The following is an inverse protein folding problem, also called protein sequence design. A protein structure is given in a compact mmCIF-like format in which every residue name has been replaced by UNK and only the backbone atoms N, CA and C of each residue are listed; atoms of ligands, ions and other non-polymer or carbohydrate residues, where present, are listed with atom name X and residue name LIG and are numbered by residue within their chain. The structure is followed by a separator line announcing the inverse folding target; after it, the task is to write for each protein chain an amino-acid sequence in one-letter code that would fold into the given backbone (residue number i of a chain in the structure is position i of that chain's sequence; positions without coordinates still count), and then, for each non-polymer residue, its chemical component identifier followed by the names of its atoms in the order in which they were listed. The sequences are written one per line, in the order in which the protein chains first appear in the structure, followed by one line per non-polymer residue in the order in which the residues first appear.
data_IF_646601921056
#
_entry.id   IF_646601921056
#
_cell.length_a   1.000
_cell.length_b   1.000
_cell.length_c   1.000
_cell.angle_alpha   90.00
_cell.angle_beta   90.00
_cell.angle_gamma   90.00
#
_symmetry.space_group_name_H-M   'P 1'
#
loop_
_entity.id
_entity.type
_entity.pdbx_description
1 polymer ?
#
# COMPACT_ATOMS: atom_id res chain seq x y z
N UNK A 1 21.60 -3.16 27.89
CA UNK A 1 21.50 -2.77 26.03
C UNK A 1 21.56 -4.23 25.96
N UNK A 2 20.65 -5.40 25.20
CA UNK A 2 20.75 -6.69 25.31
C UNK A 2 21.20 -6.78 23.51
N UNK A 3 22.47 -7.92 23.38
CA UNK A 3 22.43 -7.82 22.08
C UNK A 3 21.55 -7.96 20.77
N UNK A 4 20.22 -8.38 21.16
CA UNK A 4 19.35 -8.38 19.96
C UNK A 4 18.60 -6.57 19.89
N UNK A 5 19.06 -5.54 20.80
CA UNK A 5 18.68 -4.31 20.59
C UNK A 5 19.82 -3.82 20.00
N UNK A 6 20.93 -4.04 20.13
CA UNK A 6 21.52 -3.51 19.24
C UNK A 6 21.84 -4.11 18.15
N UNK A 7 21.31 -5.01 17.80
CA UNK A 7 21.15 -5.92 15.99
C UNK A 7 20.32 -4.98 16.02
N UNK A 8 19.15 -4.76 16.50
CA UNK A 8 17.91 -4.14 16.10
C UNK A 8 18.02 -2.62 15.42
N UNK A 9 19.11 -2.14 16.48
CA UNK A 9 18.83 -0.60 15.84
C UNK A 9 20.40 -0.69 15.26
N UNK A 10 21.10 -1.25 14.54
CA UNK A 10 21.90 -1.51 13.35
C UNK A 10 21.44 -2.07 12.01
N UNK A 11 19.99 -2.61 12.26
CA UNK A 11 19.31 -2.86 11.20
C UNK A 11 18.00 -1.47 10.99
N UNK A 12 17.57 -0.85 12.04
CA UNK A 12 16.88 0.18 11.59
C UNK A 12 17.51 1.00 11.09
N UNK A 13 18.65 1.26 11.57
CA UNK A 13 20.16 2.33 10.81
C UNK A 13 20.38 2.01 9.43
N UNK A 14 21.07 0.48 8.94
CA UNK A 14 21.07 0.68 7.61
C UNK A 14 19.53 0.55 6.97
N UNK A 15 18.50 -0.10 7.00
CA UNK A 15 17.58 0.43 6.78
C UNK A 15 16.93 2.13 5.98
N UNK A 16 17.47 3.02 6.92
CA UNK A 16 17.34 4.52 6.81
C UNK A 16 18.23 5.37 5.88
N UNK A 17 19.72 4.22 6.08
CA UNK A 17 20.67 4.56 4.78
C UNK A 17 20.50 4.21 3.56
N UNK A 18 19.80 3.27 3.51
CA UNK A 18 19.19 2.52 2.00
C UNK A 18 18.01 3.58 1.66
N UNK A 19 17.21 3.88 2.61
CA UNK A 19 16.06 4.96 2.47
C UNK A 19 16.61 6.27 2.01
N UNK A 20 17.47 7.03 2.29
CA UNK A 20 18.05 8.14 1.87
C UNK A 20 18.67 7.91 0.95
N UNK A 21 19.86 6.49 0.24
CA UNK A 21 20.30 6.43 -1.20
C UNK A 21 19.55 6.57 -2.20
N UNK A 22 17.68 5.92 -1.58
CA UNK A 22 16.69 5.64 -3.05
C UNK A 22 16.16 7.06 -2.91
N UNK A 23 16.47 8.01 -1.92
CA UNK A 23 15.78 9.38 -2.01
C UNK A 23 17.00 10.05 -3.12
N UNK A 24 18.27 10.52 -2.60
CA UNK A 24 18.98 10.88 -2.99
C UNK A 24 19.32 10.35 -4.92
N UNK A 25 19.06 9.20 -4.92
CA UNK A 25 19.01 8.50 -6.70
C UNK A 25 17.36 8.72 -7.14
N UNK A 26 16.45 9.33 -6.62
CA UNK A 26 15.31 9.55 -7.06
C UNK A 26 15.02 10.90 -7.61
N UNK A 27 16.32 12.01 -6.48
CA UNK A 27 16.59 13.18 -7.34
C UNK A 27 17.49 13.35 -8.43
N UNK A 28 19.02 12.65 -8.52
CA UNK A 28 19.60 12.84 -9.73
C UNK A 28 19.27 11.79 -10.64
N UNK A 29 18.51 10.75 -10.64
CA UNK A 29 17.45 10.42 -12.33
C UNK A 29 16.56 11.51 -12.89
N UNK A 30 16.04 12.58 -11.69
CA UNK A 30 15.78 13.44 -12.62
C UNK A 30 16.44 15.04 -12.97
N UNK A 31 17.26 15.42 -12.27
CA UNK A 31 18.19 16.14 -12.22
C UNK A 31 18.79 15.86 -13.78
N UNK A 32 19.82 14.59 -13.86
CA UNK A 32 20.73 14.10 -14.45
C UNK A 32 20.16 12.85 -15.59
N UNK A 33 19.39 12.77 -15.63
CA UNK A 33 18.79 11.72 -16.41
C UNK A 33 17.72 12.16 -17.41
N UNK A 34 16.86 13.13 -16.99
CA UNK A 34 15.63 13.83 -17.99
C UNK A 34 14.52 12.91 -17.87
N UNK A 35 14.46 12.16 -17.17
CA UNK A 35 13.42 10.97 -16.93
C UNK A 35 12.20 11.89 -16.32
N UNK A 36 10.97 11.63 -17.19
CA UNK A 36 9.77 11.70 -16.22
C UNK A 36 9.23 11.23 -15.15
N UNK A 37 8.93 12.33 -13.91
CA UNK A 37 8.40 11.86 -12.57
C UNK A 37 7.91 10.12 -12.88
N UNK A 38 6.73 9.44 -14.04
CA UNK A 38 5.93 8.73 -13.93
C UNK A 38 7.33 7.57 -14.27
N UNK A 39 8.13 7.52 -14.85
CA UNK A 39 9.09 6.41 -15.02
C UNK A 39 10.08 6.39 -14.04
N UNK A 40 10.51 7.64 -13.56
CA UNK A 40 11.44 7.60 -12.12
C UNK A 40 10.31 6.98 -10.95
N UNK A 41 9.29 7.17 -11.03
CA UNK A 41 8.15 6.71 -9.91
C UNK A 41 8.23 4.90 -10.34
N UNK A 42 7.83 4.61 -11.34
CA UNK A 42 7.72 3.16 -11.93
C UNK A 42 8.89 2.32 -11.66
N UNK A 43 10.25 2.96 -12.04
CA UNK A 43 11.50 2.28 -11.87
C UNK A 43 11.91 1.98 -9.82
N UNK A 44 11.55 3.13 -9.43
CA UNK A 44 11.77 3.38 -8.19
C UNK A 44 10.51 2.48 -7.22
N UNK A 45 9.40 1.74 -7.68
CA UNK A 45 8.29 1.32 -7.13
C UNK A 45 7.43 1.98 -6.29
N UNK A 46 7.31 3.25 -6.50
CA UNK A 46 7.08 4.63 -5.43
C UNK A 46 5.79 5.06 -6.63
N UNK A 47 4.92 6.37 -5.87
CA UNK A 47 4.00 7.02 -6.61
C UNK A 47 5.08 8.17 -7.06
N UNK A 48 4.68 8.60 -8.26
CA UNK A 48 5.71 9.55 -9.16
C UNK A 48 5.00 11.14 -8.16
N UNK A 49 4.30 11.08 -7.86
CA UNK A 49 3.89 12.78 -6.67
C UNK A 49 5.14 12.55 -5.79
N UNK A 50 4.91 11.12 -4.69
CA UNK A 50 5.85 11.14 -3.81
C UNK A 50 7.44 11.36 -4.18
N UNK A 51 8.00 10.63 -5.35
CA UNK A 51 8.77 11.05 -6.00
C UNK A 51 9.56 12.58 -6.11
N UNK A 52 8.90 13.27 -6.69
CA UNK A 52 8.75 14.38 -6.89
C UNK A 52 8.68 15.38 -6.02
N UNK A 53 8.05 14.94 -4.71
CA UNK A 53 8.13 15.91 -3.18
C UNK A 53 9.72 15.22 -2.79
N UNK A 54 9.33 14.27 -2.90
CA UNK A 54 11.21 13.75 -2.34
C UNK A 54 12.06 14.65 -2.77
N UNK A 55 12.35 14.60 -4.24
CA UNK A 55 13.29 15.21 -5.31
C UNK A 55 13.41 16.89 -4.75
N UNK A 56 12.10 17.50 -4.74
CA UNK A 56 12.54 18.72 -4.38
C UNK A 56 13.04 18.99 -2.62
N UNK A 57 12.35 18.23 -1.83
CA UNK A 57 13.09 17.97 -0.33
C UNK A 57 14.62 17.64 -0.49
N UNK A 58 15.16 17.17 -1.33
CA UNK A 58 16.99 16.54 -1.26
C UNK A 58 16.79 17.75 -2.15
N UNK A 59 16.80 18.46 -2.98
CA UNK A 59 17.17 19.78 -3.44
C UNK A 59 17.20 20.67 -2.54
N UNK A 60 16.15 21.25 -1.66
CA UNK A 60 16.06 22.11 -0.86
C UNK A 60 16.98 21.84 0.14
N UNK A 61 17.08 20.72 0.58
CA UNK A 61 18.84 20.51 1.03
C UNK A 61 20.14 20.34 0.96
N UNK A 62 19.86 20.26 -0.71
CA UNK A 62 21.41 20.18 -1.07
C UNK A 62 21.69 22.00 -0.92
N UNK A 63 20.71 22.51 -1.21
CA UNK A 63 20.92 24.13 -1.43
C UNK A 63 21.14 24.89 0.31
N UNK A 64 19.73 24.35 0.83
CA UNK A 64 20.67 25.15 2.25
C UNK A 64 22.10 24.38 2.94
N UNK A 65 23.00 23.95 2.24
CA UNK A 65 24.12 24.02 2.56
C UNK A 65 24.06 22.67 3.71
N UNK A 66 25.77 22.35 3.95
CA UNK A 66 25.91 21.08 4.85
C UNK A 66 26.00 21.39 6.65
N UNK A 67 24.91 22.37 6.91
CA UNK A 67 25.09 22.72 8.25
C UNK A 67 23.29 23.13 8.50
N UNK A 68 22.81 22.63 7.83
CA UNK A 68 20.92 22.55 8.32
C UNK A 68 20.46 21.29 9.24
N UNK A 69 20.53 21.50 10.47
CA UNK A 69 20.56 21.02 11.88
C UNK A 69 18.86 19.82 11.27
N UNK A 70 19.22 18.41 11.78
CA UNK A 70 17.99 17.34 11.38
C UNK A 70 16.57 17.85 11.43
N UNK A 71 15.68 18.10 10.73
CA UNK A 71 14.50 18.60 11.09
C UNK A 71 13.75 17.32 12.00
N UNK A 72 12.76 17.60 12.64
CA UNK A 72 12.03 16.62 13.59
C UNK A 72 11.28 15.87 13.08
N UNK A 73 11.36 14.20 13.78
CA UNK A 73 11.20 12.75 13.13
C UNK A 73 8.95 13.40 13.22
N UNK A 74 8.90 12.84 11.82
CA UNK A 74 7.65 12.94 11.69
C UNK A 74 6.49 13.54 11.74
N UNK A 75 5.23 13.40 11.06
CA UNK A 75 4.23 12.19 10.84
C UNK A 75 3.84 11.46 9.60
N UNK A 76 4.14 10.23 10.07
CA UNK A 76 3.82 9.12 9.24
C UNK A 76 3.79 8.36 8.02
N UNK A 77 5.22 7.92 8.52
CA UNK A 77 5.08 6.67 7.52
C UNK A 77 4.79 5.64 7.26
N UNK A 78 3.75 5.16 6.34
CA UNK A 78 2.93 4.11 6.75
C UNK A 78 3.57 2.86 7.35
N UNK A 79 3.50 2.64 8.14
CA UNK A 79 4.02 1.13 8.86
C UNK A 79 3.59 0.36 8.24
N UNK A 80 3.41 -0.44 6.73
CA UNK A 80 2.96 -1.92 6.76
C UNK A 80 3.71 -2.23 5.90
N UNK A 81 5.53 -2.69 5.94
CA UNK A 81 5.70 -4.03 5.46
C UNK A 81 6.66 -4.46 6.07
N UNK A 82 6.91 -4.91 7.30
CA UNK A 82 7.70 -6.23 7.53
C UNK A 82 6.56 -7.49 7.89
N UNK A 83 6.28 -8.71 7.35
CA UNK A 83 5.85 -10.21 8.05
C UNK A 83 5.16 -10.19 9.26
N UNK A 84 4.03 -10.46 9.24
CA UNK A 84 3.69 -11.82 10.30
C UNK A 84 4.13 -12.22 11.64
N UNK A 85 3.17 -11.63 12.68
CA UNK A 85 2.59 -12.66 13.51
C UNK A 85 1.34 -12.86 14.48
N UNK A 86 0.67 -13.67 14.60
CA UNK A 86 -0.57 -13.74 15.64
C UNK A 86 -1.23 -12.35 15.74
N UNK A 87 -2.49 -13.01 14.59
CA UNK A 87 -3.86 -12.83 15.41
C UNK A 87 -4.22 -13.87 14.50
N UNK A 88 -4.12 -14.43 15.63
CA UNK A 88 -4.82 -16.13 15.81
C UNK A 88 -6.60 -15.40 15.99
N UNK A 89 -7.31 -15.20 14.63
CA UNK A 89 -8.54 -15.38 15.02
C UNK A 89 -9.24 -16.51 15.49
N UNK A 90 -9.55 -16.86 16.30
CA UNK A 90 -10.00 -18.13 16.74
C UNK A 90 -11.10 -18.54 15.22
N UNK A 91 -10.87 -19.91 15.26
CA UNK A 91 -12.08 -19.96 14.48
C UNK A 91 -13.85 -19.93 14.71
N UNK A 92 -13.95 -18.65 14.82
CA UNK A 92 -15.48 -18.68 14.79
C UNK A 92 -16.42 -19.92 14.00
N UNK A 93 -17.02 -20.76 15.27
CA UNK A 93 -17.60 -21.61 15.15
C UNK A 93 -18.80 -21.07 14.61
N UNK A 94 -20.21 -21.54 13.86
CA UNK A 94 -21.00 -20.89 12.59
C UNK A 94 -22.10 -20.63 13.18
N UNK A 95 -21.77 -19.01 13.50
CA UNK A 95 -22.50 -17.92 13.25
C UNK A 95 -22.89 -17.25 12.02
N UNK A 96 -24.25 -16.83 12.01
CA UNK A 96 -24.18 -16.05 10.95
C UNK A 96 -22.66 -14.95 10.69
N UNK A 97 -22.54 -14.78 9.56
CA UNK A 97 -21.18 -14.22 9.21
C UNK A 97 -22.23 -13.10 8.89
N UNK A 98 -21.81 -11.87 9.14
CA UNK A 98 -22.41 -10.17 8.80
C UNK A 98 -21.11 -9.54 8.09
N UNK A 99 -21.24 -9.14 6.90
CA UNK A 99 -19.90 -8.86 6.43
C UNK A 99 -20.05 -7.08 6.67
N UNK A 100 -18.97 -6.20 7.51
CA UNK A 100 -18.79 -5.03 7.97
C UNK A 100 -18.25 -4.56 6.59
N UNK A 101 -19.07 -3.87 5.49
CA UNK A 101 -18.86 -3.38 4.39
C UNK A 101 -18.06 -1.47 4.29
N UNK A 102 -18.52 -1.05 5.60
CA UNK A 102 -17.78 -0.06 5.86
C UNK A 102 -16.51 0.02 6.05
N UNK A 103 -15.82 -1.17 6.04
CA UNK A 103 -14.04 -1.29 5.90
C UNK A 103 -13.72 -1.17 4.81
N UNK A 104 -14.31 -1.22 3.71
CA UNK A 104 -13.85 -0.70 2.08
C UNK A 104 -14.00 0.24 1.75
N UNK A 105 -12.92 0.48 0.81
CA UNK A 105 -12.78 1.85 -0.11
C UNK A 105 -13.56 2.14 -1.13
N UNK A 106 -14.23 2.88 -1.19
CA UNK A 106 -15.19 3.20 -2.23
C UNK A 106 -14.92 2.34 -3.44
N UNK A 107 -13.73 2.29 -3.90
CA UNK A 107 -13.25 1.47 -5.00
C UNK A 107 -13.40 0.17 -5.16
N UNK A 108 -12.99 -0.92 -3.53
CA UNK A 108 -12.97 -1.88 -3.20
C UNK A 108 -14.54 -2.09 -3.39
N UNK A 109 -15.86 -1.12 -2.98
CA UNK A 109 -16.85 -1.54 -2.77
C UNK A 109 -17.14 -1.77 -4.20
N UNK A 110 -17.19 -0.91 -5.20
CA UNK A 110 -17.45 -0.87 -6.49
C UNK A 110 -17.35 -2.02 -7.56
N UNK A 111 -15.78 -2.47 -6.85
CA UNK A 111 -15.59 -3.56 -7.69
C UNK A 111 -16.31 -5.63 -6.61
N UNK A 112 -17.05 -5.43 -5.55
CA UNK A 112 -17.96 -6.28 -4.91
C UNK A 112 -18.74 -6.24 -5.38
N UNK A 113 -19.10 -5.08 -6.19
CA UNK A 113 -20.72 -4.47 -6.77
C UNK A 113 -20.42 -5.23 -8.33
N UNK A 114 -19.74 -5.13 -8.61
CA UNK A 114 -19.41 -5.18 -10.20
C UNK A 114 -19.82 -7.67 -10.01
N UNK A 115 -18.67 -7.57 -8.99
CA UNK A 115 -18.57 -9.08 -8.93
C UNK A 115 -19.70 -9.57 -8.46
N UNK A 116 -20.58 -9.24 -7.75
CA UNK A 116 -21.93 -9.60 -7.46
C UNK A 116 -22.83 -9.79 -8.81
N UNK A 117 -22.63 -8.58 -9.55
CA UNK A 117 -23.25 -8.49 -10.68
C UNK A 117 -23.22 -9.87 -11.87
N UNK A 118 -22.04 -10.64 -11.52
CA UNK A 118 -21.15 -11.79 -12.22
C UNK A 118 -20.29 -11.19 -13.57
N UNK A 119 -19.69 -9.97 -13.12
CA UNK A 119 -18.48 -9.57 -14.16
C UNK A 119 -17.48 -10.19 -14.21
N UNK A 120 -16.54 -10.70 -14.68
CA UNK A 120 -15.20 -11.12 -14.66
C UNK A 120 -14.10 -10.46 -14.03
N UNK A 121 -13.10 -10.55 -14.09
CA UNK A 121 -12.15 -9.25 -13.76
C UNK A 121 -11.47 -9.16 -14.74
N UNK A 122 -11.83 -9.27 -15.59
CA UNK A 122 -10.81 -8.77 -17.20
C UNK A 122 -12.04 -7.47 -17.30
N UNK A 123 -13.39 -7.87 -17.08
CA UNK A 123 -14.54 -6.70 -17.75
C UNK A 123 -14.51 -5.41 -16.77
N UNK A 124 -14.67 -6.31 -15.01
CA UNK A 124 -13.68 -5.08 -14.18
C UNK A 124 -12.87 -4.17 -14.90
N UNK A 125 -11.62 -5.13 -15.21
CA UNK A 125 -10.62 -4.07 -15.55
C UNK A 125 -10.12 -3.22 -16.75
N UNK A 126 -11.32 -3.81 -17.47
CA UNK A 126 -11.46 -2.96 -18.55
C UNK A 126 -12.39 -1.69 -18.19
N UNK A 127 -13.56 -1.32 -17.45
CA UNK A 127 -14.52 -0.93 -16.57
C UNK A 127 -13.60 0.10 -16.41
N UNK A 128 -12.35 -0.19 -15.49
CA UNK A 128 -11.90 1.00 -14.74
C UNK A 128 -10.52 1.44 -15.01
N UNK A 129 -10.09 0.71 -16.89
CA UNK A 129 -8.99 1.10 -17.61
C UNK A 129 -7.99 0.67 -16.57
N UNK A 130 -8.07 -0.06 -15.78
CA UNK A 130 -6.76 -0.85 -15.17
C UNK A 130 -6.38 -2.10 -15.31
N UNK A 131 -5.05 -2.85 -15.08
CA UNK A 131 -4.45 -4.22 -15.16
C UNK A 131 -5.15 -5.18 -14.64
N UNK A 132 -5.24 -6.23 -15.06
CA UNK A 132 -6.25 -7.21 -14.30
C UNK A 132 -6.01 -8.11 -13.56
N UNK A 133 -4.34 -7.35 -12.86
CA UNK A 133 -3.81 -8.00 -12.20
C UNK A 133 -4.01 -7.02 -10.48
N UNK A 134 -4.33 -6.03 -11.21
CA UNK A 134 -5.07 -4.84 -9.66
C UNK A 134 -6.11 -5.44 -9.65
N UNK A 135 -6.82 -5.47 -9.97
CA UNK A 135 -8.47 -6.13 -9.78
C UNK A 135 -8.61 -7.52 -8.56
N UNK A 136 -7.36 -8.07 -8.86
CA UNK A 136 -7.74 -9.06 -8.43
C UNK A 136 -6.54 -8.74 -7.25
N UNK A 137 -5.39 -8.30 -6.95
CA UNK A 137 -5.23 -7.70 -5.85
C UNK A 137 -6.00 -6.90 -5.05
N UNK A 138 -7.09 -5.91 -5.59
CA UNK A 138 -8.44 -5.12 -5.34
C UNK A 138 -9.23 -5.94 -4.02
N UNK A 139 -9.84 -7.46 -4.85
CA UNK A 139 -10.75 -8.33 -4.58
C UNK A 139 -9.31 -9.08 -3.26
N UNK A 140 -8.64 -9.49 -3.25
CA UNK A 140 -7.76 -10.02 -2.26
C UNK A 140 -7.80 -9.00 -0.93
N UNK A 141 -7.08 -7.87 -0.96
CA UNK A 141 -7.53 -7.04 -0.16
C UNK A 141 -8.65 -6.83 0.36
N UNK A 142 -9.44 -6.80 -0.33
CA UNK A 142 -11.21 -6.97 0.08
C UNK A 142 -11.69 -8.06 1.56
N UNK A 143 -11.42 -9.37 0.29
CA UNK A 143 -11.31 -10.28 1.21
C UNK A 143 -10.29 -10.70 2.91
N UNK A 144 -9.35 -9.95 3.04
CA UNK A 144 -8.71 -9.38 3.98
C UNK A 144 -9.01 -8.15 5.07
N UNK A 145 -9.65 -7.27 4.40
CA UNK A 145 -9.82 -6.49 5.57
C UNK A 145 -11.34 -6.95 5.83
N UNK A 146 -12.00 -7.94 5.18
CA UNK A 146 -13.27 -8.24 6.25
C UNK A 146 -13.01 -9.25 6.79
N UNK A 147 -12.25 -9.96 6.36
CA UNK A 147 -11.84 -11.83 7.32
C UNK A 147 -12.47 -12.70 6.81
N UNK A 148 -12.75 -12.22 5.32
CA UNK A 148 -12.98 -13.41 4.73
C UNK A 148 -11.77 -14.64 4.68
N UNK A 149 -12.03 -15.96 4.80
CA UNK A 149 -11.18 -16.61 4.82
C UNK A 149 -11.52 -17.95 3.54
N UNK A 150 -13.26 -17.85 3.44
CA UNK A 150 -14.02 -19.05 3.05
C UNK A 150 -14.50 -18.79 1.80
N UNK A 151 -14.74 -19.34 0.88
CA UNK A 151 -15.55 -19.12 -0.14
C UNK A 151 -17.14 -18.90 -0.10
N UNK A 152 -17.86 -19.42 0.72
CA UNK A 152 -19.31 -19.36 1.22
C UNK A 152 -19.61 -17.94 2.34
N UNK A 153 -18.63 -17.31 3.04
CA UNK A 153 -17.82 -16.07 3.57
C UNK A 153 -18.06 -14.85 1.82
N UNK A 154 -17.26 -15.38 1.55
CA UNK A 154 -17.36 -14.51 0.11
C UNK A 154 -18.22 -14.17 -0.48
N UNK A 155 -19.52 -14.99 -0.80
CA UNK A 155 -20.63 -15.40 -1.56
C UNK A 155 -21.62 -14.01 -0.38
N UNK A 156 -21.62 -14.83 0.61
CA UNK A 156 -22.54 -13.64 2.03
C UNK A 156 -22.09 -12.06 1.53
N UNK A 157 -20.85 -11.76 1.24
CA UNK A 157 -19.78 -10.59 0.96
C UNK A 157 -21.01 -10.34 -0.61
N UNK A 158 -21.13 -10.80 -1.36
CA UNK A 158 -21.45 -10.28 -2.88
C UNK A 158 -22.85 -10.19 -2.04
N UNK A 159 -23.80 -10.90 -1.87
CA UNK A 159 -25.64 -11.08 -1.22
C UNK A 159 -25.54 -9.55 -0.45
N UNK A 160 -25.08 -9.25 0.10
CA UNK A 160 -25.17 -8.25 1.04
C UNK A 160 -24.95 -7.28 0.66
N UNK A 161 -23.93 -6.83 -0.52
CA UNK A 161 -23.43 -5.61 -1.26
C UNK A 161 -25.27 -5.67 -2.28
N UNK A 162 -25.40 -6.59 -2.73
CA UNK A 162 -26.83 -6.23 -3.44
C UNK A 162 -27.65 -5.93 -2.65
N UNK A 163 -27.97 -6.13 -1.67
CA UNK A 163 -29.10 -5.67 -0.53
C UNK A 163 -28.82 -4.19 -0.46
N UNK A 164 -27.45 -3.72 -0.17
CA UNK A 164 -27.46 -2.86 -0.13
C UNK A 164 -28.04 -1.09 -1.23
N UNK A 165 -28.12 -1.57 -2.53
CA UNK A 165 -28.09 -0.70 -3.53
C UNK A 165 -29.83 -0.26 -3.84
#
# INVERSE_FOLDING_TARGET
MTDWEKQLKQRRAAIRRAEQALEETIADAYDLGGLSWRKIGAAAEVNHEWARKTAAAVRERREAGPGADPLPADPVANPRRTRAAGQDTEPTMPGEYTPDLTRLTHRERSIIDLLADGKELVEIASLFGVQRERVAQQRRNARRKLGVTTEPQWQAVLRASQDEA
#
